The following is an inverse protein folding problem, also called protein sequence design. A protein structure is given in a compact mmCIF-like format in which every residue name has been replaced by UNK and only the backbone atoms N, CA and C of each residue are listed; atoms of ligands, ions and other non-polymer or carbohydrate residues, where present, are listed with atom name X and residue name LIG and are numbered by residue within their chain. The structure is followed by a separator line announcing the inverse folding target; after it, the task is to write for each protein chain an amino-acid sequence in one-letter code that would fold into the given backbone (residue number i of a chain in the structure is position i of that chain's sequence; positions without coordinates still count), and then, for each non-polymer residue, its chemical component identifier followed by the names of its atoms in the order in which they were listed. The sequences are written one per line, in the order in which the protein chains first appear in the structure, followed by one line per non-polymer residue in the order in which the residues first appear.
data_IF_012691157870
#
_entry.id   IF_012691157870
#
_cell.length_a   1.000
_cell.length_b   1.000
_cell.length_c   1.000
_cell.angle_alpha   90.00
_cell.angle_beta   90.00
_cell.angle_gamma   90.00
#
_symmetry.space_group_name_H-M   'P 1'
#
loop_
_entity.id
_entity.type
_entity.pdbx_description
1 polymer ?
#
# COMPACT_ATOMS: atom_id res chain seq x y z
N UNK A 1 10.75 15.34 0.66
CA UNK A 1 9.95 15.66 1.75
C UNK A 1 10.39 17.06 2.47
N UNK A 2 11.54 16.96 2.47
CA UNK A 2 12.02 18.51 3.26
C UNK A 2 11.70 19.35 2.49
N UNK A 3 11.90 19.95 1.82
CA UNK A 3 11.21 20.96 0.85
C UNK A 3 10.40 21.09 0.93
N UNK A 4 9.10 20.29 0.88
CA UNK A 4 8.10 20.32 0.27
C UNK A 4 7.35 20.74 2.20
N UNK A 5 7.95 20.07 2.96
CA UNK A 5 7.35 20.05 4.41
C UNK A 5 8.05 21.94 5.04
N UNK A 6 9.49 22.50 4.51
CA UNK A 6 9.41 23.65 4.57
C UNK A 6 8.41 25.07 3.80
N UNK A 7 8.59 23.96 2.73
CA UNK A 7 7.03 24.95 1.45
C UNK A 7 5.88 24.74 2.34
N UNK A 8 5.30 23.99 3.05
CA UNK A 8 4.37 24.14 4.20
C UNK A 8 4.46 24.72 5.25
N UNK A 9 4.97 24.67 5.68
CA UNK A 9 5.19 25.51 6.59
C UNK A 9 5.48 26.97 6.63
N UNK A 10 5.89 27.31 5.34
CA UNK A 10 5.86 28.74 4.85
C UNK A 10 4.88 29.50 4.70
N UNK A 11 3.92 28.68 3.86
CA UNK A 11 2.71 29.15 3.71
C UNK A 11 1.15 28.89 4.52
N UNK A 12 1.93 28.33 6.09
CA UNK A 12 1.23 28.08 7.27
C UNK A 12 1.46 29.47 8.03
N UNK A 13 2.61 29.82 8.01
CA UNK A 13 3.04 30.90 8.75
C UNK A 13 2.78 32.06 7.91
N UNK A 14 2.69 32.14 6.43
CA UNK A 14 2.52 33.45 5.65
C UNK A 14 1.18 33.84 5.99
N UNK A 15 -0.07 32.59 6.02
CA UNK A 15 -1.65 32.63 6.12
C UNK A 15 -1.53 33.13 7.67
N UNK A 16 -0.97 32.71 8.57
CA UNK A 16 -0.82 33.22 10.38
C UNK A 16 -0.71 34.42 10.40
N UNK A 17 0.52 35.46 9.82
CA UNK A 17 0.90 36.37 9.34
C UNK A 17 -0.46 37.56 9.08
N UNK A 18 -0.52 36.83 7.98
CA UNK A 18 -1.99 37.63 7.57
C UNK A 18 -3.27 37.71 8.18
N UNK A 19 -3.07 36.56 9.03
CA UNK A 19 -4.54 36.09 9.61
C UNK A 19 -5.87 35.86 9.08
N UNK A 20 -4.96 35.43 7.97
CA UNK A 20 -6.32 34.14 6.95
C UNK A 20 -6.11 32.50 7.39
N UNK A 21 -7.26 32.56 6.93
CA UNK A 21 -7.44 30.92 7.51
C UNK A 21 -6.15 29.98 6.62
N UNK A 22 -5.67 29.17 7.21
CA UNK A 22 -5.04 28.06 6.10
C UNK A 22 -5.49 26.32 6.19
N UNK A 23 -5.85 25.80 5.15
CA UNK A 23 -5.62 25.89 4.45
C UNK A 23 -6.43 27.10 3.94
N UNK A 24 -6.16 27.73 2.27
CA UNK A 24 -7.15 28.21 1.37
C UNK A 24 -7.07 27.76 0.11
N UNK A 25 -7.76 28.53 -0.73
CA UNK A 25 -7.70 28.46 -2.49
C UNK A 25 -6.76 28.79 -2.86
N UNK A 26 -6.01 29.36 -2.58
CA UNK A 26 -4.46 29.91 -3.16
C UNK A 26 -3.63 29.15 -3.00
N UNK A 27 -3.60 29.07 -1.89
CA UNK A 27 -2.41 27.65 -1.16
C UNK A 27 -2.97 26.09 -2.17
N UNK A 28 -4.45 25.50 -2.08
CA UNK A 28 -4.79 24.75 -2.63
C UNK A 28 -4.43 24.68 -3.86
N UNK A 29 -4.45 26.13 -5.02
CA UNK A 29 -3.89 25.94 -6.27
C UNK A 29 -2.77 25.86 -6.40
N UNK A 30 -1.81 26.33 -5.72
CA UNK A 30 -0.61 26.55 -5.77
C UNK A 30 0.03 24.84 -5.72
N UNK A 31 -0.10 24.36 -4.28
CA UNK A 31 0.05 22.81 -4.01
C UNK A 31 -0.33 21.73 -5.26
N UNK A 32 -1.46 22.34 -5.76
CA UNK A 32 -2.30 20.93 -7.37
C UNK A 32 -0.27 21.40 -8.15
N UNK A 33 -0.36 22.64 -8.53
CA UNK A 33 0.65 23.12 -9.75
C UNK A 33 1.73 22.88 -9.37
N UNK A 34 2.36 22.48 -8.19
CA UNK A 34 3.64 21.86 -7.89
C UNK A 34 3.85 20.48 -7.66
N UNK A 35 2.84 19.23 -7.32
CA UNK A 35 2.69 18.05 -8.01
C UNK A 35 2.67 18.07 -9.47
N UNK A 36 1.80 18.91 -9.94
CA UNK A 36 1.49 18.74 -11.31
C UNK A 36 2.67 18.91 -11.94
N UNK A 37 3.52 19.73 -11.58
CA UNK A 37 5.20 20.26 -12.47
C UNK A 37 6.34 19.11 -11.75
N UNK A 38 6.43 19.05 -10.18
CA UNK A 38 7.65 18.33 -9.73
C UNK A 38 7.40 16.80 -9.19
N UNK A 39 6.21 16.46 -9.07
CA UNK A 39 5.95 14.98 -9.18
C UNK A 39 4.57 14.46 -9.86
N UNK A 40 5.06 14.78 -10.62
CA UNK A 40 4.02 14.25 -12.11
C UNK A 40 4.27 12.18 -11.88
N UNK A 41 5.53 12.00 -12.04
CA UNK A 41 5.81 10.53 -11.80
C UNK A 41 5.92 10.28 -10.36
N UNK A 42 5.77 10.89 -9.34
CA UNK A 42 5.30 10.35 -7.68
C UNK A 42 4.73 8.67 -8.03
N UNK A 43 5.11 7.26 -8.00
CA UNK A 43 4.34 6.24 -7.81
C UNK A 43 3.49 6.53 -6.30
N UNK A 44 2.07 6.99 -6.68
CA UNK A 44 1.56 6.78 -5.44
C UNK A 44 1.46 5.35 -5.11
N UNK A 45 2.00 5.21 -3.64
CA UNK A 45 1.86 3.51 -3.18
C UNK A 45 1.50 3.88 -1.78
N UNK A 46 0.01 4.33 -2.62
CA UNK A 46 -1.10 3.65 -2.00
C UNK A 46 -0.68 2.40 -1.63
N UNK A 47 -0.95 1.78 -0.75
CA UNK A 47 -1.03 0.58 -0.19
C UNK A 47 -2.57 0.24 -0.95
N UNK A 48 -2.35 -0.10 -2.22
CA UNK A 48 -3.58 -1.30 -3.31
C UNK A 48 -2.97 -2.29 -2.71
N UNK A 49 -4.22 -2.72 -2.52
CA UNK A 49 -4.52 -4.47 -2.77
C UNK A 49 -4.06 -4.57 -3.67
N UNK A 50 -3.12 -5.85 -3.68
CA UNK A 50 -2.65 -6.54 -5.09
C UNK A 50 -3.70 -6.93 -5.67
N UNK A 51 -3.38 -7.23 -7.35
CA UNK A 51 -4.22 -7.10 -8.38
C UNK A 51 -5.44 -8.33 -7.30
N UNK A 52 -6.92 -8.56 -8.28
CA UNK A 52 -7.48 -9.67 -7.65
C UNK A 52 -7.02 -11.02 -7.99
N UNK A 53 -6.44 -11.21 -9.02
CA UNK A 53 -5.66 -12.90 -9.34
C UNK A 53 -4.39 -13.10 -8.55
N UNK A 54 -3.83 -12.18 -7.96
CA UNK A 54 -2.95 -12.18 -7.30
C UNK A 54 -3.42 -12.95 -5.60
N UNK A 55 -4.55 -12.10 -5.28
CA UNK A 55 -5.28 -12.45 -3.88
C UNK A 55 -5.95 -13.77 -4.20
N UNK A 56 -6.71 -14.31 -5.08
CA UNK A 56 -7.02 -15.45 -5.64
C UNK A 56 -6.36 -16.75 -5.49
N UNK A 57 -4.89 -16.48 -6.20
CA UNK A 57 -3.78 -17.39 -5.92
C UNK A 57 -3.75 -17.71 -5.00
N UNK A 58 -3.26 -16.33 -3.88
CA UNK A 58 -2.54 -16.64 -2.49
C UNK A 58 -3.88 -17.63 -1.94
N UNK A 59 -5.05 -17.32 -1.82
CA UNK A 59 -6.46 -17.95 -1.38
C UNK A 59 -6.38 -19.42 -1.29
N UNK A 60 -6.14 -19.62 -3.21
CA UNK A 60 -6.39 -20.94 -3.54
C UNK A 60 -5.10 -22.04 -2.66
N UNK A 61 -4.28 -21.11 -2.95
CA UNK A 61 -2.85 -22.08 -2.87
C UNK A 61 -3.20 -22.59 -0.88
N UNK A 62 -3.16 -22.18 -0.44
CA UNK A 62 -3.65 -22.66 0.89
C UNK A 62 -4.67 -24.00 0.79
N UNK A 63 -5.48 -23.36 0.26
CA UNK A 63 -7.09 -23.91 -0.09
C UNK A 63 -6.83 -25.78 -0.67
N UNK A 64 -5.67 -25.82 -1.50
CA UNK A 64 -5.14 -27.00 -2.28
C UNK A 64 -3.78 -27.75 -1.91
N UNK A 65 -2.78 -26.76 -0.99
CA UNK A 65 -1.98 -27.38 -0.17
C UNK A 65 -2.31 -28.06 0.82
N UNK A 66 -3.28 -27.93 1.76
CA UNK A 66 -3.51 -28.28 3.18
C UNK A 66 -3.67 -29.85 2.72
N UNK A 67 -5.22 -30.03 2.07
CA UNK A 67 -5.64 -31.09 1.62
C UNK A 67 -4.54 -32.73 0.74
N UNK A 68 -4.05 -31.52 0.42
CA UNK A 68 -2.70 -32.33 -0.08
C UNK A 68 -1.58 -33.10 0.48
N UNK A 69 -1.54 -32.37 1.38
CA UNK A 69 -0.66 -32.76 2.71
C UNK A 69 -0.97 -33.91 3.65
N UNK A 70 -1.88 -33.63 3.91
CA UNK A 70 -2.62 -34.17 4.77
C UNK A 70 -3.23 -35.78 3.93
N UNK A 71 -3.54 -35.68 2.91
CA UNK A 71 -3.94 -37.37 1.72
C UNK A 71 -1.50 -37.76 2.01
N UNK A 72 -1.02 -37.01 1.22
CA UNK A 72 0.37 -37.27 1.65
C UNK A 72 0.77 -38.10 2.97
N UNK A 73 0.62 -37.03 3.75
CA UNK A 73 0.45 -37.73 5.58
C UNK A 73 0.24 -39.37 5.60
N UNK A 74 -1.22 -39.13 6.03
CA UNK A 74 -2.20 -40.23 5.71
C UNK A 74 -1.60 -41.49 5.07
N UNK A 75 -1.16 -40.99 3.53
CA UNK A 75 -0.64 -42.28 2.50
C UNK A 75 0.71 -42.80 3.36
N UNK A 76 1.63 -42.38 3.22
CA UNK A 76 2.97 -41.96 4.60
C UNK A 76 2.83 -42.90 5.58
N UNK A 77 2.22 -42.49 6.57
CA UNK A 77 1.72 -43.29 7.49
C UNK A 77 1.29 -44.53 7.79
N UNK A 78 -0.11 -44.99 6.93
CA UNK A 78 -0.36 -46.15 6.48
C UNK A 78 0.88 -47.00 5.44
N UNK A 79 1.34 -46.46 4.70
CA UNK A 79 2.33 -47.56 4.29
C UNK A 79 4.18 -47.46 5.22
N UNK A 80 4.00 -47.23 5.94
CA UNK A 80 5.02 -47.20 6.92
C UNK A 80 4.91 -47.91 8.00
N UNK A 81 3.80 -48.22 8.49
CA UNK A 81 3.04 -49.03 9.68
C UNK A 81 2.65 -50.23 9.26
N UNK A 82 2.51 -50.33 7.79
CA UNK A 82 2.58 -51.56 7.32
C UNK A 82 3.25 -52.55 6.41
N UNK A 83 5.12 -51.84 7.03
CA UNK A 83 6.26 -52.53 6.93
C UNK A 83 6.98 -52.86 7.99
N UNK A 84 5.96 -52.88 8.93
CA UNK A 84 6.67 -53.95 10.12
C UNK A 84 5.83 -54.65 10.98
#
# INVERSE_FOLDING_TARGET
MHSYNNFTLCTETIADCLRIPWPNKFVEDTFVQIHAKYLRDCIMTELSDPPPSIVFALVMTPICLIPIIVVLVVLKTKNGDGAS
#
